data_IF_546623086231
#
_entry.id   IF_546623086231
#
_cell.length_a   1.000
_cell.length_b   1.000
_cell.length_c   1.000
_cell.angle_alpha   90.00
_cell.angle_beta   90.00
_cell.angle_gamma   90.00
#
_symmetry.space_group_name_H-M   'P 1'
#
loop_
_entity.id
_entity.type
_entity.pdbx_description
1 polymer ?
#
# COMPACT_ATOMS: atom_id res chain seq x y z
N UNK A 1 14.69 51.09 17.87
CA UNK A 1 13.15 50.71 17.20
C UNK A 1 13.59 49.85 15.68
N UNK A 2 14.67 49.98 15.28
CA UNK A 2 14.79 49.21 13.77
C UNK A 2 15.84 47.66 14.34
N UNK A 3 16.22 47.48 15.57
CA UNK A 3 16.97 46.55 16.35
C UNK A 3 15.90 45.75 16.38
N UNK A 4 15.13 46.08 17.16
CA UNK A 4 13.69 45.11 17.65
C UNK A 4 13.03 44.95 16.63
N UNK A 5 12.56 45.35 15.37
CA UNK A 5 12.07 45.05 14.17
C UNK A 5 12.93 43.58 13.64
N UNK A 6 14.48 43.87 13.18
CA UNK A 6 14.95 42.63 12.81
C UNK A 6 15.35 41.65 13.47
N UNK A 7 15.12 41.58 15.13
CA UNK A 7 15.18 40.64 16.14
C UNK A 7 14.04 39.67 15.71
N UNK A 8 12.42 41.18 16.21
CA UNK A 8 11.63 39.41 15.35
C UNK A 8 11.55 39.10 14.13
N UNK A 9 11.67 40.11 13.06
CA UNK A 9 11.94 38.94 11.59
C UNK A 9 12.77 37.74 11.99
N UNK A 10 13.95 37.61 12.58
CA UNK A 10 14.64 36.54 12.70
C UNK A 10 14.17 36.22 13.87
N UNK A 11 13.43 36.06 14.73
CA UNK A 11 12.84 34.82 15.40
C UNK A 11 11.84 34.35 14.93
N UNK A 12 11.10 35.02 14.04
CA UNK A 12 9.93 34.10 13.16
C UNK A 12 10.26 33.53 12.19
N UNK A 13 11.30 33.80 11.48
CA UNK A 13 11.59 33.12 10.46
C UNK A 13 12.54 31.72 11.45
N UNK A 14 12.92 31.79 12.20
CA UNK A 14 13.53 30.45 12.50
C UNK A 14 12.58 29.78 13.46
N UNK A 15 11.05 30.16 14.18
CA UNK A 15 9.98 29.59 13.96
C UNK A 15 9.51 28.61 12.89
N UNK A 16 9.57 29.64 11.82
CA UNK A 16 8.79 28.99 10.69
C UNK A 16 9.64 28.30 9.99
N UNK A 17 10.90 28.16 10.16
CA UNK A 17 12.13 26.88 10.07
C UNK A 17 11.69 26.00 10.49
N UNK A 18 11.85 25.70 11.71
CA UNK A 18 11.52 24.57 12.61
C UNK A 18 9.80 23.93 12.44
N UNK A 19 8.95 24.82 12.01
CA UNK A 19 7.75 24.22 11.91
C UNK A 19 7.70 22.96 10.55
N UNK A 20 8.62 24.06 9.08
CA UNK A 20 8.73 23.49 7.91
C UNK A 20 9.61 22.21 8.50
N UNK A 21 10.51 22.26 9.11
CA UNK A 21 11.25 21.03 9.45
C UNK A 21 10.27 20.01 10.31
N UNK A 22 9.53 19.89 11.29
CA UNK A 22 8.62 19.43 11.67
C UNK A 22 7.81 18.48 10.42
N UNK A 23 7.26 19.27 9.99
CA UNK A 23 6.52 19.07 9.40
C UNK A 23 7.13 17.81 8.02
N UNK A 24 8.30 17.80 7.89
CA UNK A 24 9.12 17.29 6.59
C UNK A 24 9.28 16.18 7.46
N UNK A 25 10.05 15.86 8.45
CA UNK A 25 10.33 15.09 9.44
C UNK A 25 9.12 13.89 9.59
N UNK A 26 7.79 14.79 10.20
CA UNK A 26 7.16 13.89 10.11
C UNK A 26 6.56 13.33 8.78
N UNK A 27 6.47 13.88 8.11
CA UNK A 27 6.47 12.94 6.48
C UNK A 27 7.38 12.19 6.50
N UNK A 28 8.66 12.43 6.17
CA UNK A 28 9.79 11.29 5.87
C UNK A 28 9.48 9.98 6.77
N UNK A 29 9.07 10.35 8.59
CA UNK A 29 9.08 9.01 9.32
C UNK A 29 7.82 8.55 9.17
N UNK A 30 6.60 8.92 8.62
CA UNK A 30 4.99 8.09 7.93
C UNK A 30 5.07 7.99 6.92
N UNK A 31 5.89 8.14 5.81
CA UNK A 31 5.85 8.25 4.32
C UNK A 31 6.54 6.33 3.86
N UNK A 32 5.71 5.91 4.52
CA UNK A 32 5.35 4.43 3.67
C UNK A 32 6.28 3.42 4.16
N UNK A 33 6.25 2.12 4.89
CA UNK A 33 7.15 1.22 4.80
C UNK A 33 7.25 0.55 3.72
N UNK A 34 6.28 0.85 2.93
CA UNK A 34 6.01 -0.26 1.66
C UNK A 34 5.60 -1.57 2.14
N UNK A 35 5.34 -1.70 3.28
CA UNK A 35 5.33 -3.03 3.82
C UNK A 35 4.14 -4.33 3.40
N UNK A 36 4.73 -4.91 3.32
CA UNK A 36 3.58 -6.87 2.99
C UNK A 36 3.54 -6.81 4.12
N UNK A 37 2.30 -6.94 4.50
CA UNK A 37 0.95 -6.55 5.39
C UNK A 37 0.46 -8.48 5.31
N UNK A 38 0.61 -8.68 4.34
CA UNK A 38 -0.38 -10.38 3.66
C UNK A 38 0.46 -11.00 2.81
N UNK A 39 0.60 -11.95 2.26
CA UNK A 39 0.94 -12.67 1.33
C UNK A 39 0.36 -13.96 1.30
N UNK A 40 -0.35 -14.63 -0.07
CA UNK A 40 -0.94 -16.05 -0.55
C UNK A 40 -0.09 -16.32 -1.75
N UNK A 41 0.88 -17.42 -1.29
CA UNK A 41 1.57 -17.81 -3.13
C UNK A 41 0.73 -18.89 -3.66
N UNK A 42 0.81 -19.22 -5.22
CA UNK A 42 0.39 -20.10 -5.79
C UNK A 42 0.69 -21.45 -5.41
N UNK A 43 -0.20 -22.31 -4.77
CA UNK A 43 -0.17 -23.99 -4.83
C UNK A 43 0.48 -24.71 -6.01
N UNK A 44 1.27 -25.85 -5.34
CA UNK A 44 1.78 -26.56 -6.26
C UNK A 44 0.72 -27.25 -7.34
N UNK A 45 -0.44 -27.37 -7.08
CA UNK A 45 -1.77 -27.96 -7.99
C UNK A 45 -1.88 -26.92 -9.09
N UNK A 46 -1.76 -25.53 -8.87
CA UNK A 46 -2.43 -25.01 -9.81
C UNK A 46 -0.34 -24.16 -10.98
N UNK A 47 -1.17 -24.60 -11.93
CA UNK A 47 -0.05 -24.34 -13.00
C UNK A 47 -0.68 -22.97 -13.81
N UNK A 48 -0.13 -22.01 -14.61
CA UNK A 48 -0.50 -21.52 -15.58
C UNK A 48 0.26 -21.62 -16.87
N UNK A 49 0.55 -22.27 -16.65
CA UNK A 49 1.78 -22.95 -18.42
C UNK A 49 2.46 -22.00 -18.17
N UNK A 50 3.40 -21.73 -17.18
CA UNK A 50 4.07 -20.37 -17.13
C UNK A 50 5.52 -21.06 -15.95
N UNK A 51 6.30 -21.14 -16.20
CA UNK A 51 7.89 -21.74 -15.51
C UNK A 51 8.05 -20.94 -13.80
N UNK A 52 6.96 -19.74 -14.04
CA UNK A 52 7.15 -19.19 -12.35
C UNK A 52 5.60 -19.33 -11.50
N UNK A 53 6.14 -18.90 -10.04
CA UNK A 53 5.54 -19.15 -8.95
C UNK A 53 5.34 -17.72 -8.72
N UNK A 54 3.83 -17.31 -8.78
CA UNK A 54 3.41 -15.96 -8.45
C UNK A 54 2.75 -16.15 -6.73
N UNK A 55 2.85 -14.82 -6.61
CA UNK A 55 2.48 -14.57 -5.05
C UNK A 55 1.31 -13.39 -5.11
N UNK A 56 0.45 -13.65 -4.30
CA UNK A 56 -0.49 -11.84 -3.96
C UNK A 56 0.48 -11.92 -3.16
N UNK A 57 0.04 -10.43 -2.97
CA UNK A 57 0.62 -9.57 -1.74
C UNK A 57 -0.52 -8.45 -1.63
N UNK A 58 -0.73 -8.16 0.10
CA UNK A 58 -1.22 -6.73 0.31
C UNK A 58 -0.14 -6.10 0.76
N UNK A 59 0.09 -5.04 0.52
CA UNK A 59 1.37 -4.50 0.51
C UNK A 59 0.69 -2.98 1.31
N UNK A 60 0.85 -2.32 2.40
CA UNK A 60 0.56 -1.06 3.40
C UNK A 60 1.30 -0.20 2.48
N UNK A 61 0.83 0.76 1.76
CA UNK A 61 1.37 1.63 1.36
C UNK A 61 1.61 3.01 2.41
N UNK A 62 1.43 4.37 1.27
CA UNK A 62 1.90 5.66 2.43
C UNK A 62 0.28 6.13 3.06
N UNK A 63 0.20 7.04 3.53
CA UNK A 63 -0.93 8.04 3.55
C UNK A 63 -1.61 8.80 2.24
N UNK A 64 -2.95 8.85 2.04
CA UNK A 64 -3.45 9.34 0.92
C UNK A 64 -4.33 10.70 2.10
N UNK A 65 -3.94 11.56 2.15
CA UNK A 65 -4.98 13.14 2.47
C UNK A 65 -5.58 13.25 1.58
N UNK A 66 -7.05 12.76 1.97
CA UNK A 66 -8.44 13.35 1.38
C UNK A 66 -8.94 14.79 2.02
N UNK A 67 -9.28 15.52 0.87
CA UNK A 67 -9.68 17.22 1.20
C UNK A 67 -10.76 17.19 1.35
N UNK A 68 -11.79 16.32 1.13
CA UNK A 68 -13.16 16.21 1.81
C UNK A 68 -13.50 14.52 2.20
N UNK A 69 -14.28 15.01 3.44
CA UNK A 69 -13.80 15.13 4.61
C UNK A 69 -12.27 15.34 4.77
N UNK A 70 -11.54 16.21 5.46
CA UNK A 70 -10.10 16.79 5.75
C UNK A 70 -9.86 14.95 6.42
N UNK A 71 -9.49 14.13 5.97
CA UNK A 71 -8.91 12.72 6.07
C UNK A 71 -7.68 12.23 6.02
N UNK A 72 -6.81 11.55 6.87
CA UNK A 72 -5.66 10.82 6.20
C UNK A 72 -5.94 9.45 6.26
N UNK A 73 -6.06 8.63 5.16
CA UNK A 73 -6.31 7.34 5.04
C UNK A 73 -5.19 6.70 4.45
N UNK A 74 -4.80 5.55 5.34
CA UNK A 74 -3.71 4.31 4.46
C UNK A 74 -4.20 4.10 3.38
N UNK A 75 -3.21 3.65 2.59
CA UNK A 75 -3.49 3.15 0.96
C UNK A 75 -2.61 2.04 1.19
N UNK A 76 -3.70 0.92 0.51
CA UNK A 76 -3.15 -0.03 0.41
C UNK A 76 -2.93 -0.22 -1.13
N UNK A 77 -2.05 -1.87 -1.33
CA UNK A 77 -2.21 -2.16 -2.51
C UNK A 77 -2.19 -3.44 -2.79
N UNK A 78 -3.20 -4.27 -3.44
CA UNK A 78 -2.86 -5.74 -4.08
C UNK A 78 -1.82 -5.60 -5.41
N UNK A 79 -1.08 -6.56 -4.77
CA UNK A 79 0.43 -6.87 -5.57
C UNK A 79 0.37 -8.30 -6.43
N UNK A 80 0.17 -8.46 -7.17
CA UNK A 80 0.43 -9.68 -7.86
C UNK A 80 1.76 -10.29 -8.97
N UNK A 81 2.69 -10.94 -8.49
CA UNK A 81 3.94 -10.29 -9.18
C UNK A 81 4.70 -11.99 -8.81
N UNK A 82 6.06 -12.21 -9.58
CA UNK A 82 6.72 -13.42 -9.36
C UNK A 82 7.37 -13.42 -7.90
N UNK A 83 7.50 -15.08 -7.07
CA UNK A 83 7.51 -15.48 -6.28
C UNK A 83 9.53 -14.98 -5.58
N UNK A 84 10.46 -15.41 -7.05
CA UNK A 84 11.42 -15.42 -6.96
C UNK A 84 11.98 -14.29 -7.47
N UNK A 85 11.29 -13.03 -8.03
CA UNK A 85 12.21 -11.69 -7.99
C UNK A 85 12.01 -10.98 -7.34
N UNK A 86 13.17 -10.69 -6.49
CA UNK A 86 12.64 -8.97 -5.72
C UNK A 86 12.70 -8.20 -7.14
N UNK A 87 12.18 -7.08 -7.70
CA UNK A 87 10.72 -6.96 -8.10
C UNK A 87 11.13 -6.21 -9.03
N UNK A 88 11.22 -7.11 -10.47
CA UNK A 88 11.21 -6.67 -11.57
C UNK A 88 9.53 -6.67 -12.49
N UNK A 89 8.69 -7.64 -11.87
CA UNK A 89 7.28 -8.19 -13.05
C UNK A 89 6.50 -8.13 -12.23
N UNK A 90 5.55 -7.58 -11.99
CA UNK A 90 3.84 -7.57 -11.14
C UNK A 90 3.21 -6.48 -11.44
N UNK A 91 1.64 -7.02 -10.92
CA UNK A 91 0.58 -5.91 -11.36
C UNK A 91 0.18 -5.55 -9.79
N UNK A 92 0.22 -3.84 -9.90
CA UNK A 92 -0.49 -3.49 -8.28
C UNK A 92 -2.09 -3.09 -8.93
N UNK A 93 -2.67 -2.84 -7.94
CA UNK A 93 -3.70 -1.91 -8.47
C UNK A 93 -4.07 -1.15 -6.90
N UNK A 94 -4.42 0.02 -6.65
CA UNK A 94 -4.30 0.83 -5.23
C UNK A 94 -6.02 0.05 -4.91
N UNK A 95 -5.95 -0.56 -3.79
CA UNK A 95 -7.24 -1.21 -3.14
C UNK A 95 -7.65 -0.15 -1.68
N UNK A 96 -9.00 -0.15 -1.69
CA UNK A 96 -9.87 0.30 -0.58
C UNK A 96 -10.38 -0.44 -0.01
N UNK A 97 -10.16 -1.19 1.31
CA UNK A 97 -10.61 -2.35 2.30
C UNK A 97 -12.05 -1.92 2.54
N UNK A 98 -13.15 -2.51 2.77
CA UNK A 98 -15.05 -2.61 3.29
C UNK A 98 -14.55 -1.68 4.74
N UNK A 99 -13.36 -2.40 5.41
CA UNK A 99 -13.27 -2.03 6.74
C UNK A 99 -11.87 -0.81 7.53
N UNK A 100 -12.38 -0.56 8.04
CA UNK A 100 -11.69 0.62 8.91
C UNK A 100 -10.31 0.11 9.59
N UNK A 101 -9.70 0.96 9.31
CA UNK A 101 -8.12 0.84 9.41
C UNK A 101 -7.77 0.37 10.69
N UNK A 102 -8.30 0.74 11.54
CA UNK A 102 -7.99 0.40 13.00
C UNK A 102 -7.55 -0.96 13.59
N UNK A 103 -7.98 -2.03 12.64
CA UNK A 103 -7.56 -3.71 13.01
C UNK A 103 -7.61 -4.27 11.18
N UNK A 104 -6.84 -3.72 10.77
CA UNK A 104 -6.46 -4.05 9.94
C UNK A 104 -5.43 -5.46 9.59
N UNK A 105 -4.83 -5.21 10.31
CA UNK A 105 -3.98 -6.92 10.61
C UNK A 105 -4.94 -8.11 11.01
N UNK A 106 -5.80 -7.61 11.66
CA UNK A 106 -6.69 -8.93 12.03
C UNK A 106 -7.87 -8.98 10.87
N UNK A 107 -8.24 -7.92 10.27
CA UNK A 107 -9.07 -7.85 9.45
C UNK A 107 -8.55 -8.81 7.91
N UNK A 108 -7.46 -8.43 7.62
CA UNK A 108 -6.55 -9.36 6.24
C UNK A 108 -6.01 -10.90 6.63
N UNK A 109 -5.94 -11.17 8.25
CA UNK A 109 -5.60 -12.38 8.41
C UNK A 109 -6.94 -13.20 8.02
N UNK A 110 -8.24 -12.56 7.98
CA UNK A 110 -9.64 -13.05 8.17
C UNK A 110 -9.81 -13.54 6.30
N UNK A 111 -8.81 -12.80 5.71
CA UNK A 111 -9.23 -12.42 3.81
C UNK A 111 -8.40 -13.97 3.63
N UNK A 112 -8.79 -14.63 2.31
CA UNK A 112 -8.27 -15.55 2.04
C UNK A 112 -8.15 -15.31 0.11
N UNK A 113 -7.21 -15.97 -1.04
CA UNK A 113 -6.94 -15.86 -1.83
C UNK A 113 -7.24 -17.27 -2.54
N UNK A 114 -8.61 -17.69 -3.45
CA UNK A 114 -8.82 -18.83 -4.11
C UNK A 114 -8.00 -18.78 -4.96
N UNK A 115 -7.07 -19.71 -5.17
CA UNK A 115 -6.24 -19.65 -6.83
C UNK A 115 -6.98 -20.77 -7.65
N UNK A 116 -6.94 -20.87 -8.73
CA UNK A 116 -7.80 -21.10 -9.79
C UNK A 116 -7.42 -21.58 -11.07
N UNK A 117 -7.02 -22.59 -12.07
CA UNK A 117 -6.70 -22.42 -13.47
C UNK A 117 -6.76 -21.05 -14.23
N UNK A 118 -7.88 -20.53 -14.09
CA UNK A 118 -7.84 -19.37 -14.70
C UNK A 118 -7.71 -17.55 -14.16
N UNK A 119 -7.19 -18.08 -12.72
CA UNK A 119 -6.52 -16.76 -12.20
C UNK A 119 -6.62 -16.87 -10.83
N UNK A 120 -6.92 -16.00 -9.68
CA UNK A 120 -7.30 -16.05 -8.37
C UNK A 120 -8.53 -14.86 -7.89
N UNK A 121 -8.99 -15.59 -7.08
CA UNK A 121 -10.06 -14.63 -6.29
C UNK A 121 -9.50 -14.15 -4.86
N UNK A 122 -9.32 -12.59 -5.19
CA UNK A 122 -8.83 -12.19 -3.23
C UNK A 122 -10.44 -12.20 -3.07
N UNK A 123 -10.64 -13.13 -1.65
CA UNK A 123 -12.10 -12.66 -0.66
C UNK A 123 -11.83 -12.58 0.81
N UNK A 124 -12.30 -10.70 0.82
CA UNK A 124 -12.24 -10.11 2.18
C UNK A 124 -12.67 -10.38 3.06
N UNK A 125 -12.31 -10.57 4.39
CA UNK A 125 -13.60 -11.10 5.27
C UNK A 125 -14.80 -10.55 5.82
N UNK A 126 -15.67 -9.18 4.83
CA UNK A 126 -16.45 -8.92 4.53
C UNK A 126 -16.99 -9.87 3.51
N UNK A 127 -16.06 -10.31 2.44
CA UNK A 127 -17.23 -11.00 1.49
C UNK A 127 -17.51 -10.56 0.05
N UNK A 128 -16.34 -8.99 0.10
CA UNK A 128 -16.13 -8.57 -1.24
C UNK A 128 -15.28 -9.67 -1.69
N UNK A 129 -15.47 -9.85 -3.32
CA UNK A 129 -14.83 -11.00 -3.86
C UNK A 129 -14.21 -9.96 -5.16
N UNK A 130 -12.46 -10.03 -5.27
CA UNK A 130 -12.46 -9.86 -6.81
C UNK A 130 -11.68 -10.82 -7.11
N UNK A 131 -11.96 -10.87 -8.53
CA UNK A 131 -11.43 -11.84 -9.91
C UNK A 131 -10.39 -11.28 -10.14
N UNK A 132 -8.68 -11.72 -10.49
CA UNK A 132 -7.83 -11.47 -11.38
C UNK A 132 -7.77 -12.53 -12.10
N UNK A 133 -7.91 -12.18 -13.32
CA UNK A 133 -7.84 -13.27 -14.15
C UNK A 133 -6.37 -13.22 -14.59
N UNK A 134 -5.76 -14.46 -15.19
CA UNK A 134 -4.43 -14.84 -15.00
C UNK A 134 -3.46 -14.08 -16.30
N UNK A 135 -4.13 -13.88 -17.30
CA UNK A 135 -4.42 -12.96 -18.72
C UNK A 135 -3.82 -11.54 -17.69
N UNK A 136 -4.12 -11.25 -17.13
CA UNK A 136 -3.65 -9.56 -16.29
C UNK A 136 -2.71 -9.53 -15.26
N UNK A 137 -1.69 -11.03 -15.04
CA UNK A 137 -0.48 -11.11 -14.24
C UNK A 137 0.88 -11.88 -15.01
N UNK A 138 -0.05 -12.56 -15.69
CA UNK A 138 1.33 -13.45 -16.95
C UNK A 138 2.38 -12.88 -17.57
N UNK A 139 1.53 -11.55 -18.08
CA UNK A 139 2.45 -10.96 -19.01
C UNK A 139 1.90 -11.21 -20.40
N UNK A 140 1.44 -10.54 -21.08
CA UNK A 140 1.73 -10.54 -22.75
C UNK A 140 3.26 -10.95 -23.05
N UNK A 141 3.38 -12.30 -23.14
CA UNK A 141 4.44 -13.13 -23.95
C UNK A 141 4.33 -13.08 -25.44
#
# INVERSE_FOLDING_TARGET
>A
MFDNIKKAIGDLSIVIAALLLAIIFFIIFNYSSNRVIWQSCQPATINYNSNYNYCFSVIEGGFKLTLYPYQLSRIYYLFIGLKETTPTYGHSKTYSFTYEADKMDEYINKSQVIWANNGLTFVESSGHRLFFPKELFLGVR
#
